data_IF_269338154791
#
_entry.id   IF_269338154791
#
_cell.length_a   1.000
_cell.length_b   1.000
_cell.length_c   1.000
_cell.angle_alpha   90.00
_cell.angle_beta   90.00
_cell.angle_gamma   90.00
#
_symmetry.space_group_name_H-M   'P 1'
#
loop_
_entity.id
_entity.type
_entity.pdbx_description
1 polymer ?
#
# COMPACT_ATOMS: atom_id res chain seq x y z
N UNK A 1 15.87 -11.87 -8.45
CA UNK A 1 16.78 -10.67 -7.61
C UNK A 1 17.58 -11.17 -6.67
N UNK A 2 18.74 -11.12 -6.16
CA UNK A 2 19.06 -11.46 -4.79
C UNK A 2 19.18 -10.20 -4.08
N UNK A 3 18.13 -9.95 -3.35
CA UNK A 3 17.93 -9.03 -2.30
C UNK A 3 18.21 -9.52 -0.75
N UNK A 4 18.78 -8.70 0.25
CA UNK A 4 18.77 -9.19 1.52
C UNK A 4 17.24 -8.55 2.37
N UNK A 5 16.86 -9.54 3.20
CA UNK A 5 15.58 -8.87 3.49
C UNK A 5 16.29 -8.32 5.09
N UNK A 6 16.13 -7.30 5.89
CA UNK A 6 16.31 -6.48 6.96
C UNK A 6 15.20 -6.52 7.59
N UNK A 7 14.85 -7.14 9.10
CA UNK A 7 13.61 -6.80 9.96
C UNK A 7 14.04 -5.71 10.85
N UNK A 8 13.16 -4.47 10.95
CA UNK A 8 13.55 -3.64 12.10
C UNK A 8 12.83 -4.24 13.26
N UNK A 9 13.23 -4.21 14.06
CA UNK A 9 12.44 -4.56 15.60
C UNK A 9 11.32 -3.93 16.25
N UNK A 10 10.97 -4.54 16.88
CA UNK A 10 9.66 -4.12 17.33
C UNK A 10 9.54 -3.51 18.63
N UNK A 11 9.25 -2.65 19.52
CA UNK A 11 8.90 -2.49 21.01
C UNK A 11 7.99 -3.36 21.37
N UNK A 12 7.58 -3.93 23.15
CA UNK A 12 6.47 -4.57 23.73
C UNK A 12 4.98 -3.92 22.98
N UNK A 13 4.99 -2.71 22.70
CA UNK A 13 3.97 -2.29 22.44
C UNK A 13 3.71 -2.30 20.83
N UNK A 14 4.46 -2.91 20.13
CA UNK A 14 4.30 -3.27 18.57
C UNK A 14 4.74 -1.62 17.62
N UNK A 15 5.62 -1.22 18.20
CA UNK A 15 6.07 -0.06 17.61
C UNK A 15 7.53 -0.36 17.07
N UNK A 16 7.63 0.50 15.96
CA UNK A 16 8.80 0.39 15.33
C UNK A 16 10.20 0.75 16.08
N UNK A 17 11.08 -0.04 16.56
CA UNK A 17 12.25 0.40 17.40
C UNK A 17 13.09 1.42 16.30
N UNK A 18 13.32 2.75 16.08
CA UNK A 18 13.46 4.04 15.28
C UNK A 18 14.62 3.83 15.39
N UNK A 19 15.75 3.39 16.20
CA UNK A 19 17.04 3.45 16.49
C UNK A 19 17.74 2.36 15.60
N UNK A 20 17.08 0.92 15.63
CA UNK A 20 17.13 -0.04 14.86
C UNK A 20 16.88 -0.19 13.82
N UNK A 21 16.07 0.66 13.78
CA UNK A 21 15.46 0.85 12.32
C UNK A 21 16.70 1.78 11.73
N UNK A 22 17.40 2.97 11.93
CA UNK A 22 17.60 4.05 11.56
C UNK A 22 19.43 3.20 10.68
N UNK A 23 19.91 2.37 11.85
CA UNK A 23 21.11 1.24 11.79
C UNK A 23 20.43 0.51 10.57
N UNK A 24 19.63 0.04 10.20
CA UNK A 24 19.43 -1.05 8.87
C UNK A 24 19.43 -0.12 7.60
N UNK A 25 19.50 1.59 7.82
CA UNK A 25 19.76 1.98 6.74
C UNK A 25 20.61 2.29 5.84
N UNK A 26 20.67 2.00 4.51
CA UNK A 26 22.31 2.58 4.29
C UNK A 26 21.52 3.00 2.29
N UNK A 27 22.98 3.08 2.04
CA UNK A 27 22.80 3.65 0.34
C UNK A 27 23.13 1.90 -0.19
N UNK A 28 22.49 0.81 0.22
CA UNK A 28 22.51 -0.05 -0.35
C UNK A 28 21.00 -0.46 0.03
N UNK A 29 19.97 0.33 0.38
CA UNK A 29 18.71 -0.40 0.83
C UNK A 29 17.56 0.29 -0.62
N UNK A 30 16.94 -0.34 -0.61
CA UNK A 30 16.52 -0.24 -2.26
C UNK A 30 14.91 -0.10 -1.55
N UNK A 31 14.21 -0.29 -0.88
CA UNK A 31 12.63 -0.18 -1.09
C UNK A 31 13.09 -0.64 0.72
N UNK A 32 11.75 0.10 1.34
CA UNK A 32 11.55 -0.32 3.06
C UNK A 32 9.52 -0.34 2.85
N UNK A 33 9.61 -1.16 3.13
CA UNK A 33 7.93 -1.96 3.33
C UNK A 33 7.58 -2.37 4.63
N UNK A 34 6.56 -1.38 5.04
CA UNK A 34 5.86 -1.77 6.42
C UNK A 34 4.26 -1.45 6.77
N UNK A 35 3.69 -2.18 7.69
CA UNK A 35 2.33 -2.00 7.71
C UNK A 35 1.89 -0.51 7.91
N UNK A 36 0.72 -0.33 7.56
CA UNK A 36 0.51 1.40 8.41
C UNK A 36 -0.57 1.30 9.58
N UNK A 37 -1.29 0.31 9.44
CA UNK A 37 -1.80 0.03 11.05
C UNK A 37 -1.96 -1.29 11.13
N UNK A 38 -1.29 -1.77 12.45
CA UNK A 38 -0.56 -3.73 12.81
C UNK A 38 -2.29 -4.09 13.19
N UNK A 39 -2.34 -5.30 12.40
CA UNK A 39 -3.27 -5.93 13.02
C UNK A 39 -3.58 -6.71 14.03
N UNK A 40 -2.00 -6.79 14.49
CA UNK A 40 -1.77 -7.60 15.94
C UNK A 40 -2.06 -6.64 17.11
N UNK A 41 -1.28 -5.44 16.84
CA UNK A 41 -0.83 -4.43 18.08
C UNK A 41 -1.92 -3.17 18.05
N UNK A 42 -2.58 -3.09 16.94
CA UNK A 42 -3.30 -1.67 16.42
C UNK A 42 -2.49 -0.54 16.82
N UNK A 43 -1.17 -0.74 16.47
CA UNK A 43 -0.40 0.44 16.09
C UNK A 43 -0.22 1.04 14.64
N UNK A 44 -0.40 2.18 14.79
CA UNK A 44 0.11 3.30 13.45
C UNK A 44 1.43 3.34 13.08
N UNK A 45 2.23 2.84 11.81
CA UNK A 45 3.25 3.45 11.81
C UNK A 45 4.12 5.17 12.25
N UNK A 46 4.63 5.43 12.94
CA UNK A 46 5.16 7.10 13.13
C UNK A 46 5.49 7.44 11.75
N UNK A 47 5.45 8.30 11.92
CA UNK A 47 5.26 9.53 10.57
C UNK A 47 6.74 9.71 10.18
N UNK A 48 7.53 9.88 11.60
CA UNK A 48 9.08 9.61 11.32
C UNK A 48 9.94 8.80 10.66
N UNK A 49 9.18 7.36 10.84
CA UNK A 49 9.76 6.70 9.75
C UNK A 49 9.34 7.02 8.35
N UNK A 50 8.39 7.32 8.42
CA UNK A 50 8.31 7.73 6.47
C UNK A 50 9.66 8.60 6.40
N UNK A 51 9.31 9.90 7.65
CA UNK A 51 10.20 10.97 6.73
C UNK A 51 11.53 10.36 6.76
N UNK A 52 12.53 9.63 7.41
CA UNK A 52 13.63 9.50 7.42
C UNK A 52 13.99 8.38 6.08
N UNK A 53 12.92 7.93 5.22
CA UNK A 53 12.71 7.01 4.22
C UNK A 53 12.78 8.69 3.13
N UNK A 54 11.99 9.06 3.34
CA UNK A 54 12.09 10.10 2.40
C UNK A 54 12.94 10.78 1.93
N UNK A 55 14.17 11.30 3.63
CA UNK A 55 15.01 12.07 3.33
C UNK A 55 16.23 11.33 3.31
N UNK A 56 16.35 10.11 3.36
CA UNK A 56 17.41 9.23 2.83
C UNK A 56 17.00 8.46 1.29
N UNK A 57 16.00 9.39 0.83
CA UNK A 57 15.75 9.01 -0.75
C UNK A 57 15.19 7.87 -1.38
N UNK A 58 15.33 6.83 -0.06
CA UNK A 58 14.46 5.65 -0.07
C UNK A 58 13.10 5.48 -0.30
N UNK A 59 12.28 4.75 -1.58
CA UNK A 59 11.45 4.62 -1.78
C UNK A 59 10.63 3.95 -0.33
N UNK A 60 9.44 4.01 -0.07
CA UNK A 60 8.37 3.51 0.90
C UNK A 60 7.08 3.08 0.78
N UNK A 61 7.32 1.79 0.70
CA UNK A 61 5.53 0.67 0.74
C UNK A 61 5.31 1.11 1.80
N UNK A 62 3.50 1.54 1.85
CA UNK A 62 3.23 1.15 3.20
C UNK A 62 2.07 -0.19 2.67
N UNK A 63 1.66 -1.07 3.61
CA UNK A 63 0.96 -2.05 3.56
C UNK A 63 -0.71 -1.50 4.38
N UNK A 64 -1.46 -0.91 3.96
CA UNK A 64 -2.76 -0.67 4.41
C UNK A 64 -3.57 -1.38 4.52
N UNK A 65 -3.92 -2.35 4.54
CA UNK A 65 -5.16 -3.48 4.50
C UNK A 65 -5.65 -3.05 5.63
N UNK A 66 -5.04 -2.88 6.50
CA UNK A 66 -6.32 -2.28 7.83
C UNK A 66 -6.48 -1.00 8.07
N UNK A 67 -5.19 0.14 7.51
CA UNK A 67 -5.83 1.23 7.66
C UNK A 67 -6.82 1.88 7.05
N UNK A 68 -6.67 1.34 5.50
CA UNK A 68 -7.88 1.52 4.40
C UNK A 68 -9.53 1.64 5.41
N UNK A 69 -9.33 0.66 6.00
CA UNK A 69 -10.93 0.59 6.39
C UNK A 69 -11.05 0.86 7.86
N UNK A 70 -10.40 1.73 8.25
CA UNK A 70 -10.11 2.21 10.06
C UNK A 70 -10.11 3.54 10.26
N UNK A 71 -9.62 4.45 9.42
CA UNK A 71 -8.63 5.53 9.68
C UNK A 71 -8.81 6.42 7.95
N UNK A 72 -9.09 7.73 8.35
CA UNK A 72 -8.67 8.28 6.67
C UNK A 72 -7.25 8.21 6.23
N UNK A 73 -7.34 7.85 5.08
CA UNK A 73 -5.76 8.02 4.25
C UNK A 73 -6.01 9.23 2.88
N UNK A 74 -4.61 9.76 3.26
CA UNK A 74 -4.40 10.64 2.25
C UNK A 74 -2.76 10.22 1.54
N UNK A 75 -2.31 9.84 1.03
CA UNK A 75 -0.93 8.83 0.62
C UNK A 75 -0.19 10.02 0.21
N UNK A 76 -0.74 11.14 -0.10
CA UNK A 76 0.68 12.65 -0.44
C UNK A 76 0.52 13.43 0.77
N UNK A 77 -0.53 13.19 1.44
CA UNK A 77 0.22 14.08 3.06
C UNK A 77 0.88 12.89 3.99
N UNK A 78 0.61 11.83 3.52
CA UNK A 78 1.67 10.79 4.44
C UNK A 78 3.10 10.68 3.76
N UNK A 79 3.21 11.05 2.15
CA UNK A 79 4.35 10.58 2.03
C UNK A 79 5.27 9.64 1.23
N UNK A 80 4.24 8.31 1.32
CA UNK A 80 4.38 7.49 0.97
C UNK A 80 4.65 7.20 -0.58
N UNK A 81 5.35 6.47 -1.24
CA UNK A 81 6.18 5.88 -3.04
C UNK A 81 4.89 4.90 -2.72
N UNK A 82 4.33 4.21 -2.67
CA UNK A 82 3.42 3.39 -2.53
C UNK A 82 2.98 2.68 -1.26
N UNK A 83 1.50 2.69 -1.63
CA UNK A 83 0.13 2.27 -0.80
C UNK A 83 -0.46 0.81 -1.53
N UNK A 84 -0.21 -0.12 -0.97
CA UNK A 84 -1.50 -1.22 -0.64
C UNK A 84 -2.49 -1.57 -0.25
N UNK A 85 -3.58 -2.37 -0.60
CA UNK A 85 -4.78 -2.17 0.53
C UNK A 85 -6.08 -3.31 -0.31
N UNK A 86 -6.10 -4.00 0.68
CA UNK A 86 -7.28 -5.90 0.14
C UNK A 86 -8.80 -4.64 -0.14
N UNK A 87 -9.42 -5.16 -1.00
CA UNK A 87 -10.69 -4.64 -0.76
C UNK A 87 -11.89 -5.22 -0.27
N UNK A 88 -11.60 -6.72 0.01
CA UNK A 88 -12.64 -7.19 1.50
C UNK A 88 -12.49 -6.68 2.71
N UNK A 89 -11.57 -6.35 2.91
CA UNK A 89 -11.23 -5.81 4.11
C UNK A 89 -11.94 -4.00 4.58
N UNK A 90 -11.95 -3.73 3.08
CA UNK A 90 -12.88 -1.91 3.45
C UNK A 90 -14.26 -2.74 2.55
N UNK A 91 -15.03 -3.56 3.12
CA UNK A 91 -16.31 -3.71 2.85
C UNK A 91 -16.71 -4.62 1.47
N UNK A 92 -15.98 -4.09 0.55
CA UNK A 92 -15.40 -4.82 -1.08
C UNK A 92 -15.87 -6.02 -0.82
N UNK A 93 -16.33 -7.17 -2.12
CA UNK A 93 -16.20 -8.45 -2.37
C UNK A 93 -14.49 -8.78 -2.56
N UNK A 94 -14.29 -10.30 -2.25
CA UNK A 94 -12.88 -10.60 -2.36
C UNK A 94 -12.59 -10.62 -4.10
N UNK A 95 -11.12 -10.99 -4.41
CA UNK A 95 -10.48 -10.59 -5.36
C UNK A 95 -10.50 -9.36 -6.03
N UNK A 96 -10.70 -8.33 -5.06
CA UNK A 96 -9.92 -7.28 -5.69
C UNK A 96 -9.14 -6.43 -4.67
N UNK A 97 -7.99 -5.76 -5.35
CA UNK A 97 -6.65 -4.88 -3.88
C UNK A 97 -6.45 -3.53 -5.01
N UNK A 98 -6.04 -2.99 -4.09
CA UNK A 98 -5.79 -1.17 -4.90
C UNK A 98 -3.53 -1.52 -4.63
N UNK A 99 -2.94 -0.65 -5.79
CA UNK A 99 -1.52 -0.37 -5.65
C UNK A 99 -1.80 0.71 -6.13
N UNK A 100 -1.46 2.02 -5.46
CA UNK A 100 -0.83 2.84 -5.30
C UNK A 100 0.01 3.03 -5.94
N UNK A 101 1.07 3.74 -6.45
CA UNK A 101 2.54 4.14 -6.90
C UNK A 101 2.14 5.66 -7.51
N UNK A 102 3.44 6.51 -6.72
CA UNK A 102 3.72 7.74 -7.83
C UNK A 102 4.38 7.46 -9.11
N UNK A 103 3.77 8.05 -10.09
CA UNK A 103 3.83 8.02 -11.68
C UNK A 103 5.60 7.58 -12.20
N UNK A 104 5.60 8.71 -11.45
CA UNK A 104 7.79 8.55 -12.00
C UNK A 104 7.90 7.10 -11.59
N UNK A 105 7.94 6.72 -10.56
CA UNK A 105 8.38 5.57 -9.76
C UNK A 105 7.81 3.77 -10.23
N UNK A 106 6.78 4.33 -10.83
CA UNK A 106 6.12 2.79 -11.08
C UNK A 106 6.18 2.89 -12.81
N UNK A 107 6.28 3.44 -13.52
CA UNK A 107 6.98 3.37 -15.16
C UNK A 107 8.11 3.10 -15.00
N UNK A 108 8.96 2.63 -14.20
CA UNK A 108 10.24 2.38 -14.28
C UNK A 108 10.53 0.88 -13.66
N UNK A 109 9.38 0.41 -13.46
CA UNK A 109 9.10 -0.81 -12.24
C UNK A 109 8.75 -1.70 -13.87
N UNK A 110 9.59 -3.40 -13.99
CA UNK A 110 8.62 -4.17 -14.80
C UNK A 110 6.96 -4.28 -14.97
N UNK A 111 6.49 -4.84 -15.48
CA UNK A 111 4.89 -5.46 -15.66
C UNK A 111 5.48 -7.03 -14.54
N UNK A 112 4.33 -6.84 -13.74
CA UNK A 112 4.55 -8.20 -12.80
C UNK A 112 3.98 -9.73 -13.21
N UNK A 113 3.31 -9.05 -14.13
CA UNK A 113 2.73 -10.42 -15.26
C UNK A 113 2.74 -9.91 -16.47
N UNK A 114 2.54 -11.06 -17.66
CA UNK A 114 1.64 -10.70 -19.13
C UNK A 114 0.10 -10.89 -19.05
N UNK A 115 -0.31 -10.69 -20.25
CA UNK A 115 -2.08 -10.82 -20.31
C UNK A 115 -2.29 -9.77 -21.31
N UNK A 116 -3.56 -10.30 -21.55
CA UNK A 116 -4.88 -9.10 -22.54
C UNK A 116 -4.58 -8.18 -21.81
N UNK A 117 -4.53 -7.17 -22.77
CA UNK A 117 -5.23 -5.68 -22.16
C UNK A 117 -3.85 -4.67 -22.04
N UNK A 118 -2.82 -5.32 -21.58
CA UNK A 118 -1.38 -4.70 -21.44
C UNK A 118 0.09 -4.55 -21.78
N UNK A 119 -0.46 -5.56 -23.18
CA UNK A 119 0.33 -5.31 -24.35
C UNK A 119 0.16 -4.80 -25.52
N UNK A 120 1.34 -3.85 -25.93
CA UNK A 120 0.98 -2.87 -27.04
C UNK A 120 1.98 -3.40 -28.34
N UNK A 121 2.45 -3.79 -28.17
CA UNK A 121 3.00 -4.91 -29.69
C UNK A 121 3.93 -6.18 -29.39
N UNK A 122 3.78 -7.11 -29.94
CA UNK A 122 4.77 -8.53 -29.86
C UNK A 122 5.33 -8.58 -30.91
N UNK A 123 6.49 -9.40 -30.61
CA UNK A 123 7.31 -9.45 -31.75
C UNK A 123 8.13 -10.96 -31.17
N UNK A 124 9.29 -11.51 -32.02
CA UNK A 124 9.38 -12.90 -31.86
C UNK A 124 10.83 -12.15 -31.11
N UNK A 125 11.49 -10.86 -30.93
CA UNK A 125 12.43 -10.55 -29.93
C UNK A 125 12.04 -10.09 -28.59
N UNK A 126 10.80 -9.90 -28.47
CA UNK A 126 10.04 -9.45 -27.36
C UNK A 126 8.45 -8.96 -27.27
N UNK A 127 8.17 -8.45 -26.34
CA UNK A 127 6.76 -7.28 -26.24
C UNK A 127 6.68 -5.66 -26.14
N UNK A 128 6.74 -5.03 -26.21
CA UNK A 128 6.32 -3.76 -25.46
C UNK A 128 5.01 -3.83 -24.48
N UNK A 129 5.06 -2.60 -23.70
CA UNK A 129 3.85 -2.96 -23.02
C UNK A 129 2.78 -1.36 -23.24
N UNK A 130 1.58 -1.40 -22.93
CA UNK A 130 0.98 -0.25 -22.85
C UNK A 130 1.23 0.79 -22.02
N UNK A 131 0.71 2.10 -21.35
CA UNK A 131 0.96 3.04 -20.34
C UNK A 131 0.30 2.83 -19.40
N UNK A 132 0.92 3.30 -18.19
CA UNK A 132 0.28 3.33 -17.12
C UNK A 132 -1.34 3.73 -17.18
N UNK A 133 -1.93 2.86 -16.38
CA UNK A 133 -2.16 2.12 -15.57
C UNK A 133 -2.13 0.75 -16.11
N UNK A 134 -2.71 0.21 -17.31
CA UNK A 134 -3.23 -0.71 -18.24
C UNK A 134 -1.28 -1.48 -18.08
N UNK A 135 -0.44 -0.79 -17.87
CA UNK A 135 0.77 -1.72 -17.69
C UNK A 135 0.84 -2.85 -16.76
N UNK A 136 -0.10 -2.83 -15.50
CA UNK A 136 0.02 -3.37 -14.72
C UNK A 136 -1.39 -4.24 -14.36
N UNK A 137 -1.74 -4.18 -15.23
CA UNK A 137 -3.51 -4.70 -15.46
C UNK A 137 -3.57 -5.90 -16.36
N UNK A 138 -2.58 -7.40 -16.35
CA UNK A 138 -2.90 -8.24 -17.20
C UNK A 138 -4.13 -8.82 -16.92
N UNK A 139 -4.59 -9.19 -18.16
CA UNK A 139 -6.47 -10.18 -18.48
C UNK A 139 -7.32 -9.18 -18.33
N UNK A 140 -8.46 -9.95 -18.33
CA UNK A 140 -9.60 -9.25 -18.00
C UNK A 140 -9.93 -9.15 -16.28
N UNK A 141 -9.37 -8.02 -16.61
CA UNK A 141 -10.13 -7.29 -14.98
C UNK A 141 -11.33 -7.49 -14.19
N UNK A 142 -11.53 -7.74 -12.87
CA UNK A 142 -12.33 -8.17 -11.92
C UNK A 142 -13.27 -7.33 -11.97
N UNK A 143 -14.25 -7.27 -12.82
CA UNK A 143 -15.14 -6.30 -12.97
C UNK A 143 -15.79 -6.14 -12.24
N UNK A 144 -17.01 -7.47 -11.49
CA UNK A 144 -17.90 -7.33 -10.72
C UNK A 144 -16.69 -6.82 -9.51
N UNK A 145 -15.83 -7.01 -8.81
CA UNK A 145 -15.55 -6.90 -7.90
C UNK A 145 -14.92 -5.35 -7.80
N UNK A 146 -13.95 -5.38 -9.05
CA UNK A 146 -14.19 -3.83 -8.73
C UNK A 146 -15.36 -2.75 -8.95
N UNK A 147 -16.10 -3.12 -9.17
CA UNK A 147 -17.74 -2.42 -9.07
C UNK A 147 -18.12 -2.21 -7.71
N UNK A 148 -17.85 -3.72 -7.22
CA UNK A 148 -18.18 -4.02 -5.45
C UNK A 148 -17.67 -2.80 -4.56
N UNK A 149 -16.43 -2.43 -5.34
CA UNK A 149 -15.30 -1.94 -4.34
C UNK A 149 -15.95 -0.10 -4.51
N UNK A 150 -16.11 0.39 -5.66
CA UNK A 150 -16.82 1.58 -6.24
C UNK A 150 -18.02 1.74 -4.84
N UNK A 151 -19.21 0.85 -4.86
CA UNK A 151 -20.08 1.09 -3.94
C UNK A 151 -19.64 1.18 -2.62
N UNK A 152 -18.84 0.08 -2.24
CA UNK A 152 -18.42 -0.27 -0.75
C UNK A 152 -17.44 1.41 -0.34
N UNK A 153 -16.56 2.10 -1.57
CA UNK A 153 -15.79 3.64 -1.32
C UNK A 153 -16.94 3.98 -1.21
N UNK A 154 -18.27 4.21 -1.79
CA UNK A 154 -18.83 5.17 -1.37
C UNK A 154 -20.10 5.04 -0.02
N UNK A 155 -20.32 4.10 0.30
CA UNK A 155 -20.71 3.73 1.26
C UNK A 155 -19.97 4.16 2.42
N UNK A 156 -18.60 3.83 2.62
CA UNK A 156 -17.64 4.34 3.72
C UNK A 156 -17.54 5.87 3.62
N UNK A 157 -17.59 6.47 2.61
CA UNK A 157 -17.29 8.08 2.42
C UNK A 157 -18.29 8.88 2.51
N UNK A 158 -19.91 8.10 2.49
CA UNK A 158 -21.21 8.65 3.00
C UNK A 158 -21.06 8.54 4.78
N UNK A 159 -20.84 7.42 5.34
CA UNK A 159 -20.19 7.51 6.99
C UNK A 159 -19.52 8.31 7.33
N UNK A 160 -18.69 9.04 6.46
CA UNK A 160 -17.08 9.17 6.69
C UNK A 160 -15.96 8.78 7.52
N UNK A 161 -15.17 8.79 6.91
CA UNK A 161 -13.59 7.78 7.64
C UNK A 161 -13.43 8.75 9.04
N UNK A 162 -13.69 10.19 9.69
CA UNK A 162 -13.25 10.11 10.75
C UNK A 162 -14.41 9.62 11.77
N UNK A 163 -15.43 9.37 11.26
CA UNK A 163 -16.89 9.29 12.34
C UNK A 163 -16.71 7.76 12.70
N UNK A 164 -16.11 6.50 11.55
CA UNK A 164 -15.89 5.09 11.58
C UNK A 164 -14.68 5.42 12.67
N UNK A 165 -13.54 6.26 12.61
CA UNK A 165 -12.52 6.01 13.31
C UNK A 165 -12.81 6.56 14.82
N UNK A 166 -13.74 7.76 15.02
CA UNK A 166 -14.04 8.20 16.06
C UNK A 166 -15.06 6.90 17.00
N UNK A 167 -15.89 6.45 16.46
CA UNK A 167 -16.82 5.30 16.95
C UNK A 167 -16.11 4.06 17.63
N UNK A 168 -14.87 3.38 15.95
CA UNK A 168 -14.13 2.35 16.60
C UNK A 168 -13.34 2.84 18.12
N UNK A 169 -12.34 4.30 18.28
CA UNK A 169 -12.06 4.40 19.44
C UNK A 169 -12.66 4.61 20.61
N UNK A 170 -13.85 5.34 20.46
CA UNK A 170 -14.65 4.52 21.86
C UNK A 170 -14.87 3.42 21.88
N UNK A 171 -15.44 2.40 20.88
CA UNK A 171 -15.69 1.12 21.74
C UNK A 171 -14.28 0.58 22.37
N UNK A 172 -13.28 0.40 21.75
CA UNK A 172 -11.87 0.37 22.51
C UNK A 172 -11.65 0.57 23.58
N UNK A 173 -12.03 1.99 23.77
CA UNK A 173 -11.65 2.57 25.10
C UNK A 173 -13.16 2.03 26.27
N UNK A 174 -14.27 1.50 25.29
CA UNK A 174 -15.13 0.92 26.84
C UNK A 174 -14.69 -0.81 26.73
N UNK A 175 -14.06 -1.26 26.30
CA UNK A 175 -13.78 -2.55 26.02
C UNK A 175 -12.98 -3.19 26.94
#
# INVERSE_FOLDING_TARGET
>A
YKCKILFANIDSSGNIDQNHFESLISEKTKLVSITHLSNVFGTIVNQKIINLCNQAGIPILLDGCQSAAHIPIDVKALGCDYYVFSGHKLYAPTGVGVFYGKENLIEELPPYQGGGGMIADVSTDGATFTDLPAKFEAGTPPLVEAYGLGVAIDYVSELGMSQISEHELRLTNYA
#
